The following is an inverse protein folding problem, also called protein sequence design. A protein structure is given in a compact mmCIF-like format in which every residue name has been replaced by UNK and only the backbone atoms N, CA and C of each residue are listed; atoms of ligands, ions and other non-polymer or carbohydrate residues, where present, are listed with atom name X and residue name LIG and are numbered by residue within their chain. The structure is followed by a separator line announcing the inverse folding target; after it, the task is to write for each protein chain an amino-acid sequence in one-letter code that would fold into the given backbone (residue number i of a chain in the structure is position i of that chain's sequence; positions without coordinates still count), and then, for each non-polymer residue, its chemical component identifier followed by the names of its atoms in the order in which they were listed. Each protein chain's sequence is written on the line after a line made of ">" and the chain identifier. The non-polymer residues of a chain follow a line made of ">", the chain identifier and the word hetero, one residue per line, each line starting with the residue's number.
data_IF_825207177018
#
_entry.id   IF_825207177018
#
_cell.length_a   1.000
_cell.length_b   1.000
_cell.length_c   1.000
_cell.angle_alpha   90.00
_cell.angle_beta   90.00
_cell.angle_gamma   90.00
#
_symmetry.space_group_name_H-M   'P 1'
#
loop_
_entity.id
_entity.type
_entity.pdbx_description
1 polymer ?
#
# COMPACT_ATOMS: atom_id res chain seq x y z
N UNK A 1 8.26 -11.34 23.12
CA UNK A 1 7.24 -11.59 22.11
C UNK A 1 5.76 -10.72 22.65
N UNK A 2 5.55 -10.71 23.78
CA UNK A 2 4.27 -9.77 23.99
C UNK A 2 4.60 -8.36 24.37
N UNK A 3 5.60 -8.22 24.91
CA UNK A 3 6.01 -6.78 24.97
C UNK A 3 6.08 -5.72 23.46
N UNK A 4 6.87 -6.61 22.65
CA UNK A 4 7.28 -6.19 21.13
C UNK A 4 5.76 -6.06 20.70
N UNK A 5 5.45 -6.83 20.98
CA UNK A 5 3.72 -6.28 20.06
C UNK A 5 3.00 -4.65 20.66
N UNK A 6 2.92 -5.11 22.05
CA UNK A 6 2.63 -3.65 22.93
C UNK A 6 3.58 -2.22 22.52
N UNK A 7 4.64 -2.64 22.15
CA UNK A 7 5.75 -1.43 21.69
C UNK A 7 5.34 -1.35 19.94
N UNK A 8 5.02 -2.05 19.19
CA UNK A 8 4.45 -1.63 18.03
C UNK A 8 3.06 -1.05 17.96
N UNK A 9 1.70 -1.62 18.37
CA UNK A 9 0.84 -0.84 18.83
C UNK A 9 1.20 0.13 19.24
N UNK A 10 1.74 0.85 20.55
CA UNK A 10 1.61 1.75 21.12
C UNK A 10 2.54 3.19 19.83
N UNK A 11 3.72 2.59 19.34
CA UNK A 11 3.76 3.46 18.06
C UNK A 11 3.43 3.30 16.62
N UNK A 12 2.20 2.38 16.79
CA UNK A 12 1.13 3.15 15.58
C UNK A 12 0.03 4.06 16.35
N UNK A 13 -0.50 3.53 16.85
CA UNK A 13 -1.40 4.26 17.46
C UNK A 13 -0.78 5.98 17.86
N UNK A 14 0.61 5.89 18.22
CA UNK A 14 0.73 7.40 18.48
C UNK A 14 1.60 7.98 17.08
N UNK A 15 1.49 7.42 16.05
CA UNK A 15 1.74 7.73 14.89
C UNK A 15 0.76 8.51 13.96
N UNK A 16 -0.38 7.14 14.08
CA UNK A 16 -1.69 7.55 13.43
C UNK A 16 -2.82 8.33 14.53
N UNK A 17 -2.49 8.74 15.58
CA UNK A 17 -3.62 9.05 16.90
C UNK A 17 -4.99 8.11 16.81
N UNK A 18 -4.40 7.27 17.04
CA UNK A 18 -5.71 5.92 16.70
C UNK A 18 -6.48 6.38 15.68
N UNK A 19 -6.35 6.86 14.52
CA UNK A 19 -7.20 7.34 13.72
C UNK A 19 -7.01 6.89 11.69
N UNK A 20 -7.89 6.12 11.33
CA UNK A 20 -7.94 5.83 10.51
C UNK A 20 -8.58 4.38 9.76
N UNK A 21 -8.68 3.62 8.89
CA UNK A 21 -9.50 2.19 8.66
C UNK A 21 -9.15 1.36 9.38
N UNK A 22 -7.60 1.08 9.75
CA UNK A 22 -7.40 -0.28 10.43
C UNK A 22 -6.80 0.40 11.91
N UNK A 23 -6.77 1.07 12.58
CA UNK A 23 -6.24 1.35 13.59
C UNK A 23 -7.73 2.39 14.73
N UNK A 24 -8.83 2.92 14.47
CA UNK A 24 -10.11 3.14 14.58
C UNK A 24 -10.78 1.85 15.07
N UNK A 25 -11.72 1.73 15.86
CA UNK A 25 -12.46 0.79 16.72
C UNK A 25 -13.97 1.45 16.59
N UNK A 26 -14.69 0.64 16.17
CA UNK A 26 -16.50 1.15 16.48
C UNK A 26 -17.05 1.89 15.69
N UNK A 27 -17.55 2.90 16.05
CA UNK A 27 -18.64 4.00 14.97
C UNK A 27 -17.76 5.01 14.10
N UNK A 28 -16.75 5.29 14.48
CA UNK A 28 -15.69 5.45 13.39
C UNK A 28 -15.17 5.00 12.33
N UNK A 29 -14.58 3.81 12.54
CA UNK A 29 -14.22 2.64 12.13
C UNK A 29 -15.27 2.46 10.86
N UNK A 30 -16.72 2.02 11.20
CA UNK A 30 -17.43 2.15 10.54
C UNK A 30 -17.51 2.98 9.32
N UNK A 31 -18.05 4.18 9.76
CA UNK A 31 -17.96 5.10 9.03
C UNK A 31 -16.94 5.51 8.16
N UNK A 32 -15.60 5.36 8.41
CA UNK A 32 -14.61 5.63 7.45
C UNK A 32 -14.29 4.05 6.65
N UNK A 33 -14.86 3.40 7.09
CA UNK A 33 -14.84 1.78 5.60
C UNK A 33 -15.60 2.04 4.83
N UNK A 34 -16.86 2.63 5.12
CA UNK A 34 -18.48 2.84 4.55
C UNK A 34 -17.72 4.00 3.15
N UNK A 35 -16.92 5.31 4.17
CA UNK A 35 -16.57 6.38 3.07
C UNK A 35 -15.57 5.25 2.15
N UNK A 36 -14.61 4.68 2.13
CA UNK A 36 -14.33 4.83 1.67
C UNK A 36 -13.79 3.56 0.69
N UNK A 37 -14.66 2.49 1.06
CA UNK A 37 -15.76 1.99 0.10
C UNK A 37 -16.61 1.94 -1.27
N UNK A 38 -17.41 3.11 -0.76
CA UNK A 38 -17.77 4.10 -1.39
C UNK A 38 -16.99 5.11 -2.64
N UNK A 39 -16.03 5.70 -1.97
CA UNK A 39 -15.38 6.67 -2.66
C UNK A 39 -14.15 5.85 -3.58
N UNK A 40 -13.99 4.48 -3.43
CA UNK A 40 -13.42 3.34 -4.07
C UNK A 40 -13.84 2.95 -5.80
N UNK A 41 -15.39 3.18 -5.00
CA UNK A 41 -15.87 2.55 -6.50
C UNK A 41 -16.59 3.80 -7.57
N UNK A 42 -16.32 5.17 -6.78
CA UNK A 42 -16.04 6.06 -7.77
C UNK A 42 -15.09 6.29 -8.32
N UNK A 43 -13.97 6.18 -7.77
CA UNK A 43 -12.80 5.81 -8.47
C UNK A 43 -12.51 5.15 -9.54
N UNK A 44 -13.49 4.40 -9.57
CA UNK A 44 -13.60 3.17 -10.63
C UNK A 44 -13.01 1.67 -10.07
N UNK A 45 -12.54 1.48 -8.79
CA UNK A 45 -12.56 0.28 -8.51
C UNK A 45 -13.58 -0.48 -8.72
N UNK A 46 -13.19 -1.79 -9.20
CA UNK A 46 -14.03 -2.42 -10.00
C UNK A 46 -14.50 -2.87 -11.00
N UNK A 47 -14.21 -1.44 -11.93
CA UNK A 47 -14.66 -1.08 -13.82
C UNK A 47 -13.65 -1.65 -14.42
N UNK A 48 -13.94 -1.58 -15.92
CA UNK A 48 -13.13 -1.53 -16.91
C UNK A 48 -12.22 -0.47 -16.68
N UNK A 49 -12.35 0.79 -16.57
CA UNK A 49 -11.45 1.80 -16.64
C UNK A 49 -9.74 1.88 -15.72
N UNK A 50 -10.47 1.36 -14.53
CA UNK A 50 -9.42 1.21 -13.47
C UNK A 50 -8.54 -0.57 -13.61
N UNK A 51 -9.06 -1.22 -14.77
CA UNK A 51 -8.36 -1.72 -15.34
C UNK A 51 -7.25 -1.45 -16.01
N UNK A 52 -7.99 -0.93 -17.52
CA UNK A 52 -7.33 -0.32 -18.17
C UNK A 52 -5.76 0.28 -17.66
N UNK A 53 -6.50 0.79 -16.50
CA UNK A 53 -4.68 1.93 -16.06
C UNK A 53 -3.59 1.06 -15.40
N UNK A 54 -4.41 -0.66 -15.08
CA UNK A 54 -3.65 -1.29 -14.54
C UNK A 54 -2.71 -1.94 -15.19
N UNK A 55 -3.50 -2.19 -16.94
CA UNK A 55 -2.70 -2.99 -17.94
C UNK A 55 -1.70 -1.82 -18.53
N UNK A 56 -2.13 -0.47 -18.43
CA UNK A 56 -1.06 0.58 -19.02
C UNK A 56 0.47 0.34 -18.41
N UNK A 57 -0.14 0.32 -16.83
CA UNK A 57 1.46 0.06 -15.77
C UNK A 57 2.07 -1.24 -16.19
N UNK A 58 1.41 -2.24 -16.46
CA UNK A 58 2.03 -3.42 -16.60
C UNK A 58 2.43 -3.51 -17.96
N UNK A 59 1.83 -2.77 -19.11
CA UNK A 59 2.67 -2.57 -20.44
C UNK A 59 3.80 -1.84 -20.25
N UNK A 60 4.38 -0.63 -19.17
CA UNK A 60 5.53 0.21 -18.75
C UNK A 60 6.56 -0.82 -17.91
N UNK A 61 5.67 -1.52 -17.23
CA UNK A 61 6.69 -2.47 -16.77
C UNK A 61 7.10 -3.25 -17.44
N UNK A 62 6.91 -3.97 -18.39
CA UNK A 62 7.29 -5.31 -19.21
C UNK A 62 8.66 -4.60 -20.23
N UNK A 63 8.04 -3.16 -20.67
CA UNK A 63 9.07 -2.51 -21.43
C UNK A 63 10.36 -2.14 -20.77
N UNK A 64 10.19 -2.01 -19.37
CA UNK A 64 11.46 -1.64 -18.31
C UNK A 64 12.23 -2.75 -18.89
N UNK A 65 11.48 -4.26 -17.54
CA UNK A 65 12.15 -5.48 -18.00
C UNK A 65 12.52 -6.21 -19.19
N UNK A 66 12.28 -5.65 -20.06
CA UNK A 66 12.99 -5.97 -21.69
C UNK A 66 14.55 -5.33 -22.03
N UNK A 67 14.49 -4.11 -21.44
CA UNK A 67 15.57 -3.21 -21.19
C UNK A 67 16.63 -3.98 -20.40
N UNK A 68 16.55 -5.18 -19.45
CA UNK A 68 17.73 -5.63 -18.70
C UNK A 68 18.05 -6.55 -19.58
N UNK A 69 17.48 -7.05 -20.89
CA UNK A 69 18.26 -8.12 -21.71
C UNK A 69 18.55 -9.38 -20.71
N UNK A 70 18.05 -9.69 -20.20
CA UNK A 70 17.90 -10.95 -19.69
C UNK A 70 19.45 -10.93 -18.01
N UNK A 71 19.75 -9.46 -17.90
CA UNK A 71 20.62 -9.57 -16.81
C UNK A 71 19.57 -9.52 -15.25
N UNK A 72 20.89 -9.95 -14.11
CA UNK A 72 20.07 -9.74 -13.20
C UNK A 72 19.33 -8.38 -12.75
N UNK A 73 18.17 -8.49 -12.28
CA UNK A 73 17.55 -7.44 -11.56
C UNK A 73 16.57 -7.77 -10.57
N UNK A 74 16.66 -6.72 -9.83
CA UNK A 74 15.57 -6.78 -8.75
C UNK A 74 13.79 -6.47 -8.97
N UNK A 75 13.29 -7.84 -9.18
CA UNK A 75 11.68 -7.53 -10.09
C UNK A 75 10.81 -7.16 -8.50
N UNK A 76 11.47 -7.21 -7.69
CA UNK A 76 10.85 -6.60 -6.47
C UNK A 76 10.36 -4.97 -6.25
N UNK A 77 11.16 -4.81 -6.19
CA UNK A 77 11.35 -3.08 -6.44
C UNK A 77 10.47 -2.47 -7.88
N UNK A 78 10.84 -2.97 -8.91
CA UNK A 78 9.95 -2.61 -9.82
C UNK A 78 8.61 -3.05 -9.86
N UNK A 79 7.85 -4.45 -9.51
CA UNK A 79 6.85 -4.56 -8.89
C UNK A 79 6.24 -3.27 -8.11
N UNK A 80 7.11 -3.19 -7.04
CA UNK A 80 6.79 -1.92 -5.71
C UNK A 80 6.55 -1.00 -6.71
N UNK A 81 6.91 -0.15 -7.00
CA UNK A 81 7.20 0.91 -8.03
C UNK A 81 5.67 0.88 -8.90
N UNK A 82 5.12 -0.24 -9.77
CA UNK A 82 4.19 -0.27 -10.70
C UNK A 82 2.99 -0.16 -9.57
N UNK A 83 3.27 -1.18 -8.67
CA UNK A 83 2.18 -1.21 -8.04
C UNK A 83 1.74 0.77 -7.12
N UNK A 84 2.91 0.87 -6.71
CA UNK A 84 2.79 2.51 -6.11
C UNK A 84 2.43 3.35 -7.09
N UNK A 85 2.59 3.34 -8.38
CA UNK A 85 2.37 4.35 -9.53
C UNK A 85 0.87 4.18 -9.53
N UNK A 86 0.16 2.95 -9.37
CA UNK A 86 -1.15 2.64 -9.92
C UNK A 86 -2.17 3.29 -8.84
N UNK A 87 -1.64 2.99 -7.15
CA UNK A 87 -2.20 3.61 -6.42
C UNK A 87 -1.68 5.35 -6.00
N UNK A 88 -0.40 5.64 -6.65
CA UNK A 88 -0.44 7.11 -6.40
C UNK A 88 -1.51 8.18 -7.68
N UNK A 89 -1.67 6.93 -9.04
CA UNK A 89 -2.70 7.82 -9.90
C UNK A 89 -4.27 7.89 -9.32
N UNK A 90 -4.07 6.95 -8.43
CA UNK A 90 -5.86 7.02 -8.10
C UNK A 90 -5.72 7.81 -6.58
N UNK A 91 -5.01 7.96 -5.45
CA UNK A 91 -5.14 8.82 -4.34
C UNK A 91 -4.72 10.26 -4.95
N UNK A 92 -3.72 11.03 -5.78
CA UNK A 92 -2.82 12.28 -5.93
C UNK A 92 -3.19 12.56 -7.46
N UNK A 93 -3.88 11.52 -8.15
CA UNK A 93 -4.18 11.83 -9.41
C UNK A 93 -2.56 12.45 -10.23
N UNK A 94 -1.41 11.70 -10.13
CA UNK A 94 0.10 11.96 -10.27
C UNK A 94 0.77 10.58 -10.23
N UNK A 95 1.59 10.71 -11.04
CA UNK A 95 2.98 9.33 -11.17
C UNK A 95 4.07 10.21 -10.12
N UNK A 96 4.45 9.59 -9.17
CA UNK A 96 6.05 9.93 -8.73
C UNK A 96 7.19 9.15 -9.62
N UNK A 97 8.16 9.93 -9.80
CA UNK A 97 8.95 9.39 -10.34
C UNK A 97 10.14 7.96 -9.84
N UNK A 98 10.66 7.47 -10.35
CA UNK A 98 11.65 6.31 -10.09
C UNK A 98 12.68 6.80 -9.75
N UNK A 99 12.57 7.71 -8.69
CA UNK A 99 13.60 8.82 -7.80
C UNK A 99 14.61 7.98 -6.77
N UNK A 100 15.30 9.07 -5.66
CA UNK A 100 15.92 8.34 -4.42
C UNK A 100 14.74 9.08 -3.53
N UNK A 101 13.66 9.83 -3.77
CA UNK A 101 12.41 9.95 -3.05
C UNK A 101 11.39 8.54 -2.94
N UNK A 102 11.14 7.96 -4.49
CA UNK A 102 10.45 6.55 -4.43
C UNK A 102 11.26 5.41 -3.63
N UNK A 103 12.70 5.30 -3.42
CA UNK A 103 13.36 4.40 -2.83
C UNK A 103 13.40 4.62 -1.30
N UNK A 104 13.09 5.70 -0.81
CA UNK A 104 13.31 6.49 0.68
C UNK A 104 11.68 5.65 1.29
N UNK A 105 10.83 6.09 0.19
CA UNK A 105 9.40 5.97 0.49
C UNK A 105 9.04 4.41 0.94
N UNK A 106 9.57 4.01 -0.42
CA UNK A 106 9.53 1.96 -0.51
C UNK A 106 9.83 1.63 1.17
N UNK A 107 11.16 2.09 1.19
CA UNK A 107 11.81 1.48 2.43
C UNK A 107 11.26 1.96 4.11
N UNK A 108 10.87 3.19 3.77
CA UNK A 108 9.40 3.49 4.62
C UNK A 108 8.38 2.52 5.18
N UNK A 109 7.77 2.49 3.73
CA UNK A 109 6.63 1.56 3.81
C UNK A 109 6.49 -0.04 4.31
N UNK A 110 7.92 -0.20 4.15
CA UNK A 110 8.56 -1.59 4.61
C UNK A 110 8.90 -1.76 6.22
N UNK A 111 9.46 -0.67 6.54
CA UNK A 111 9.18 -0.32 7.86
C UNK A 111 8.24 -0.63 8.61
N UNK A 112 7.02 0.14 8.07
CA UNK A 112 5.60 0.38 8.06
C UNK A 112 5.35 -0.69 8.26
N UNK A 113 5.11 -1.78 7.17
CA UNK A 113 4.70 -3.00 7.04
C UNK A 113 5.51 -3.92 8.12
N UNK A 114 6.12 -3.99 8.48
CA UNK A 114 7.24 -4.89 9.44
C UNK A 114 6.52 -4.18 10.63
N UNK A 115 6.44 -3.05 11.05
CA UNK A 115 5.71 -2.66 12.56
C UNK A 115 4.04 -3.27 12.42
N UNK A 116 3.06 -2.93 11.24
CA UNK A 116 2.38 -4.09 11.19
C UNK A 116 2.17 -5.36 11.47
N UNK A 117 2.89 -5.82 10.32
CA UNK A 117 2.84 -7.74 10.42
C UNK A 117 3.41 -7.94 11.49
N UNK A 118 4.13 -7.55 12.36
CA UNK A 118 4.98 -7.83 13.71
C UNK A 118 3.94 -7.67 14.63
N UNK A 119 3.16 -6.67 14.60
CA UNK A 119 1.97 -6.57 15.74
C UNK A 119 0.19 -7.48 14.76
N UNK A 120 0.04 -8.05 13.82
CA UNK A 120 -0.76 -8.28 12.83
C UNK A 120 -0.34 -10.11 12.29
N UNK A 121 0.56 -10.35 12.44
CA UNK A 121 1.23 -12.14 12.76
C UNK A 121 0.42 -12.91 13.66
N UNK A 122 0.26 -12.02 15.23
CA UNK A 122 -0.69 -12.72 15.83
C UNK A 122 -2.38 -12.29 15.43
N UNK A 123 -2.72 -11.49 15.20
CA UNK A 123 -4.57 -11.15 14.39
C UNK A 123 -4.81 -12.06 13.23
N UNK A 124 -4.21 -13.32 13.26
CA UNK A 124 -4.88 -14.30 12.40
C UNK A 124 -5.89 -15.13 13.04
N UNK A 125 -6.19 -14.64 14.61
CA UNK A 125 -6.92 -15.14 15.58
C UNK A 125 -8.71 -13.98 15.04
N UNK A 126 -8.26 -12.78 14.29
CA UNK A 126 -9.55 -12.30 14.08
C UNK A 126 -10.28 -12.52 12.89
N UNK A 127 -11.66 -13.15 12.53
CA UNK A 127 -12.12 -14.22 11.64
C UNK A 127 -12.96 -12.96 11.18
N UNK A 128 -13.06 -12.13 10.25
CA UNK A 128 -13.90 -11.65 9.31
C UNK A 128 -14.09 -10.09 10.01
#
# INVERSE_FOLDING_TARGET
>A
MLEDIYGSQKILNKTFNSTGISQEEGLPWSEQRKFFMQTSKNFGFGKQEFELQIQDEIKILLQELRKFDGKSNDLCFHLAYTFNSIISKVLFNRKFDKDVTFKRNLNSMNEMIHLFTGAVHMLIGMPF
#
